data_IF_503677279808
#
_entry.id   IF_503677279808
#
_cell.length_a   1.000
_cell.length_b   1.000
_cell.length_c   1.000
_cell.angle_alpha   90.00
_cell.angle_beta   90.00
_cell.angle_gamma   90.00
#
_symmetry.space_group_name_H-M   'P 1'
#
loop_
_entity.id
_entity.type
_entity.pdbx_description
1 polymer ?
#
# COMPACT_ATOMS: atom_id res chain seq x y z
N UNK A 1 31.54 -31.78 54.33
CA UNK A 1 30.79 -32.49 53.45
C UNK A 1 29.68 -31.94 52.80
N UNK A 2 29.64 -30.85 51.46
CA UNK A 2 28.26 -30.26 50.56
C UNK A 2 27.07 -30.83 51.11
N UNK A 3 26.53 -29.03 50.73
CA UNK A 3 25.74 -28.75 49.62
C UNK A 3 23.99 -29.37 49.97
N UNK A 4 22.90 -28.59 50.07
CA UNK A 4 22.77 -26.99 49.15
C UNK A 4 21.72 -26.62 50.11
N UNK A 5 21.39 -25.29 49.93
CA UNK A 5 20.38 -24.20 49.68
C UNK A 5 19.01 -24.56 48.95
N UNK A 6 17.74 -24.78 49.27
CA UNK A 6 16.63 -24.92 48.47
C UNK A 6 15.24 -23.46 48.32
N UNK A 7 15.97 -22.72 47.76
CA UNK A 7 14.97 -21.64 47.63
C UNK A 7 13.91 -21.79 46.16
N UNK A 8 12.99 -22.68 46.56
CA UNK A 8 11.72 -22.65 45.93
C UNK A 8 10.83 -21.22 45.31
N UNK A 9 11.60 -20.93 44.36
CA UNK A 9 10.92 -19.67 43.65
C UNK A 9 9.52 -19.98 42.80
N UNK A 10 8.70 -19.47 43.03
CA UNK A 10 7.35 -19.81 42.41
C UNK A 10 7.18 -18.92 41.68
N UNK A 11 7.54 -18.65 40.05
CA UNK A 11 7.15 -17.98 39.43
C UNK A 11 5.48 -18.14 38.76
N UNK A 12 5.06 -16.94 38.89
CA UNK A 12 3.39 -17.10 38.68
C UNK A 12 3.87 -16.42 37.18
N UNK A 13 3.12 -17.35 36.10
CA UNK A 13 3.22 -17.03 34.70
C UNK A 13 1.77 -15.81 34.37
N UNK A 14 1.88 -15.06 34.26
CA UNK A 14 1.38 -13.61 33.63
C UNK A 14 1.04 -14.02 32.37
N UNK A 15 -0.18 -14.84 32.27
CA UNK A 15 -0.11 -14.58 30.16
C UNK A 15 -0.56 -12.99 29.84
N UNK A 16 -0.21 -12.28 29.48
CA UNK A 16 -1.18 -10.72 28.38
C UNK A 16 -1.28 -11.57 27.46
N UNK A 17 -2.19 -11.41 27.15
CA UNK A 17 -2.97 -11.59 25.78
C UNK A 17 -2.90 -9.45 25.48
N UNK A 18 -2.01 -9.83 24.14
CA UNK A 18 -1.95 -8.51 23.53
C UNK A 18 -2.55 -8.63 22.35
N UNK A 19 -4.01 -7.73 22.41
CA UNK A 19 -4.50 -7.59 21.19
C UNK A 19 -3.62 -6.57 20.80
N UNK A 20 -3.52 -6.89 19.66
CA UNK A 20 -2.62 -5.89 18.47
C UNK A 20 -4.02 -4.93 18.07
N UNK A 21 -3.71 -3.74 18.64
CA UNK A 21 -4.44 -2.08 17.66
C UNK A 21 -3.85 -2.22 16.68
N UNK A 22 -4.91 -2.17 15.48
CA UNK A 22 -4.22 -1.37 14.61
C UNK A 22 -4.26 0.03 14.30
N UNK A 23 -3.04 0.53 14.38
CA UNK A 23 -2.21 1.86 13.99
C UNK A 23 -2.44 1.86 13.07
N UNK A 24 -2.81 3.25 12.37
CA UNK A 24 -2.63 3.92 10.98
C UNK A 24 -1.42 3.92 10.86
N UNK A 25 -0.59 3.32 9.85
CA UNK A 25 0.37 3.36 9.34
C UNK A 25 1.76 5.19 9.68
N UNK A 26 1.25 5.41 10.87
CA UNK A 26 2.83 6.24 11.18
C UNK A 26 4.18 6.09 10.59
N UNK A 27 4.39 5.57 10.14
CA UNK A 27 5.65 4.97 9.50
C UNK A 27 6.51 6.30 9.03
N UNK A 28 7.18 7.19 10.03
CA UNK A 28 7.98 8.21 9.42
C UNK A 28 9.05 7.72 8.80
N UNK A 29 9.38 6.59 8.70
CA UNK A 29 10.49 5.68 7.93
C UNK A 29 10.63 5.21 6.39
N UNK A 30 9.18 5.65 6.01
CA UNK A 30 9.59 5.56 4.54
C UNK A 30 10.28 6.62 3.47
N UNK A 31 11.49 6.38 3.23
CA UNK A 31 12.38 6.69 3.06
C UNK A 31 12.10 7.78 1.45
N UNK A 32 10.84 7.52 1.26
CA UNK A 32 10.49 7.95 -0.27
C UNK A 32 10.98 7.02 -1.86
N UNK A 33 10.04 6.46 -1.77
CA UNK A 33 10.30 5.27 -2.89
C UNK A 33 10.03 6.25 -4.50
N UNK A 34 10.68 6.40 -5.54
CA UNK A 34 11.90 6.78 -5.83
C UNK A 34 12.70 7.89 -5.54
N UNK A 35 11.79 8.56 -5.19
CA UNK A 35 11.82 10.50 -5.07
C UNK A 35 12.12 10.27 -3.73
N UNK A 36 13.55 10.49 -2.92
CA UNK A 36 14.24 10.66 -1.87
C UNK A 36 13.25 11.43 -1.10
N UNK A 37 13.88 11.87 0.11
CA UNK A 37 12.73 12.83 1.28
C UNK A 37 12.70 14.05 0.09
N UNK A 38 11.43 14.38 -0.37
CA UNK A 38 10.69 15.59 -0.65
C UNK A 38 11.11 16.47 0.58
N UNK A 39 12.22 17.85 0.16
CA UNK A 39 12.60 18.50 1.28
C UNK A 39 11.46 18.87 2.84
N UNK A 40 9.99 18.73 2.52
CA UNK A 40 8.27 19.08 3.31
C UNK A 40 8.35 17.53 3.85
N UNK A 41 9.30 16.75 3.86
CA UNK A 41 9.08 15.24 4.77
C UNK A 41 8.32 14.20 3.70
N UNK A 42 8.18 13.35 4.04
CA UNK A 42 7.40 11.96 3.27
C UNK A 42 5.74 12.64 3.47
N UNK A 43 5.26 12.98 2.62
CA UNK A 43 4.15 13.55 2.32
C UNK A 43 3.35 12.00 1.64
N UNK A 44 1.87 11.85 2.74
CA UNK A 44 1.14 10.67 2.17
C UNK A 44 0.61 10.51 0.65
N UNK A 45 0.70 9.26 0.00
CA UNK A 45 0.49 9.69 -1.52
C UNK A 45 -0.95 9.67 -1.70
N UNK A 46 -1.30 10.17 -2.65
CA UNK A 46 -2.83 10.27 -2.71
C UNK A 46 -3.28 10.33 -4.25
N UNK A 47 -4.49 9.88 -4.70
CA UNK A 47 -4.90 9.88 -6.00
C UNK A 47 -5.12 10.59 -6.90
N UNK A 48 -4.75 11.91 -6.44
CA UNK A 48 -5.19 13.26 -7.45
C UNK A 48 -4.59 13.69 -7.51
N UNK A 49 -3.22 13.81 -6.77
CA UNK A 49 -1.48 13.94 -6.92
C UNK A 49 -0.74 13.22 -7.32
N UNK A 50 -0.72 12.20 -7.44
CA UNK A 50 0.43 11.35 -7.27
C UNK A 50 0.22 10.44 -8.28
N UNK A 51 -1.23 9.66 -8.19
CA UNK A 51 -1.86 8.33 -8.97
C UNK A 51 -2.24 8.51 -10.40
N UNK A 52 -3.47 9.62 -10.27
CA UNK A 52 -3.79 9.90 -11.54
C UNK A 52 -2.84 10.18 -12.21
N UNK A 53 -2.03 10.76 -12.41
CA UNK A 53 -0.78 11.32 -13.46
C UNK A 53 -0.20 9.66 -14.25
N UNK A 54 -0.23 8.88 -13.26
CA UNK A 54 -0.11 7.88 -13.71
C UNK A 54 -0.94 6.77 -14.44
N UNK A 55 -1.89 6.63 -13.87
CA UNK A 55 -3.05 5.48 -14.77
C UNK A 55 -3.72 6.55 -15.97
N UNK A 56 -3.32 8.04 -16.08
CA UNK A 56 -3.70 8.62 -17.32
C UNK A 56 -3.04 8.73 -17.93
N UNK A 57 -1.67 8.11 -17.78
CA UNK A 57 -0.34 8.03 -18.84
C UNK A 57 -0.57 6.88 -19.16
N UNK A 58 -1.04 5.66 -18.47
CA UNK A 58 -0.41 4.65 -19.17
C UNK A 58 -1.68 3.34 -19.00
N UNK A 59 -2.76 3.50 -18.94
CA UNK A 59 -4.25 2.90 -18.63
C UNK A 59 -5.07 3.35 -19.23
N UNK A 60 -5.76 4.67 -19.34
CA UNK A 60 -6.75 5.61 -19.74
C UNK A 60 -6.92 5.19 -20.88
N UNK A 61 -6.33 4.68 -22.12
CA UNK A 61 -6.29 4.23 -23.24
C UNK A 61 -7.56 2.90 -23.81
N UNK A 62 -7.03 2.13 -22.84
CA UNK A 62 -7.78 0.98 -22.71
C UNK A 62 -9.25 1.02 -21.88
N UNK A 63 -8.56 1.67 -20.65
CA UNK A 63 -9.29 1.62 -19.19
C UNK A 63 -10.12 3.16 -18.95
N UNK A 64 -10.80 3.77 -19.99
CA UNK A 64 -11.04 5.33 -19.95
C UNK A 64 -12.51 5.31 -20.35
N UNK A 65 -13.07 6.99 -20.55
CA UNK A 65 -14.52 6.91 -20.85
C UNK A 65 -14.92 6.18 -22.16
N UNK A 66 -14.45 6.57 -22.75
CA UNK A 66 -14.75 5.52 -24.53
C UNK A 66 -14.48 4.07 -24.60
N UNK A 67 -13.27 3.16 -23.56
CA UNK A 67 -12.98 2.00 -23.68
C UNK A 67 -12.64 1.95 -22.30
N UNK A 68 -13.75 0.42 -22.08
CA UNK A 68 -13.68 -0.26 -20.75
C UNK A 68 -13.79 -1.33 -20.77
N UNK A 69 -11.86 -1.85 -20.60
CA UNK A 69 -11.47 -3.48 -21.11
C UNK A 69 -11.64 -3.92 -19.93
N UNK A 70 -12.11 -5.14 -19.54
CA UNK A 70 -13.06 -5.94 -18.47
C UNK A 70 -13.73 -5.24 -17.54
N UNK A 71 -14.38 -4.59 -17.91
CA UNK A 71 -15.68 -3.97 -16.75
C UNK A 71 -14.37 -2.95 -16.04
N UNK A 72 -13.63 -1.97 -16.67
CA UNK A 72 -12.38 -1.53 -15.32
C UNK A 72 -12.12 -0.42 -15.81
N UNK A 73 -12.48 1.08 -15.55
CA UNK A 73 -12.37 2.48 -15.42
C UNK A 73 -11.29 3.03 -14.50
N UNK A 74 -10.53 3.95 -14.91
CA UNK A 74 -9.42 4.27 -14.13
C UNK A 74 -9.08 5.57 -14.33
N UNK A 75 -9.92 6.72 -15.15
CA UNK A 75 -10.08 8.03 -15.78
C UNK A 75 -10.36 8.44 -14.52
N UNK A 76 -11.35 8.31 -13.42
CA UNK A 76 -11.58 9.10 -11.86
C UNK A 76 -11.57 8.19 -10.96
N UNK A 77 -11.25 9.05 -9.76
CA UNK A 77 -11.42 8.22 -8.38
C UNK A 77 -12.24 7.19 -8.27
N UNK A 78 -13.62 7.24 -8.25
CA UNK A 78 -14.78 6.78 -8.02
C UNK A 78 -14.97 5.07 -8.99
N UNK A 79 -14.08 5.81 -10.32
CA UNK A 79 -14.27 4.44 -11.03
C UNK A 79 -13.52 3.50 -10.74
N UNK A 80 -12.02 4.12 -10.25
CA UNK A 80 -10.53 3.33 -9.95
C UNK A 80 -11.41 2.44 -8.81
N UNK A 81 -11.94 3.00 -7.95
CA UNK A 81 -12.69 2.74 -6.55
C UNK A 81 -13.95 1.28 -6.56
N UNK A 82 -14.47 1.26 -7.73
CA UNK A 82 -16.03 0.46 -7.17
C UNK A 82 -15.20 -1.18 -7.34
N UNK A 83 -14.37 -1.55 -7.62
CA UNK A 83 -13.85 -2.86 -7.53
C UNK A 83 -12.77 -2.79 -6.43
N UNK A 84 -12.44 -2.01 -5.50
CA UNK A 84 -11.06 -2.05 -4.69
C UNK A 84 -11.15 -2.33 -3.17
N UNK A 85 -10.29 -2.60 -3.06
CA UNK A 85 -10.57 -3.24 -1.37
C UNK A 85 -9.37 -1.73 -1.00
N UNK A 86 -9.61 -0.62 -0.01
CA UNK A 86 -8.51 0.12 0.65
C UNK A 86 -7.86 -0.53 1.89
N UNK A 87 -6.81 -0.45 1.85
CA UNK A 87 -5.93 -1.26 2.84
C UNK A 87 -5.62 -2.62 2.72
N UNK A 88 -5.94 -3.16 1.65
CA UNK A 88 -5.76 -4.59 1.47
C UNK A 88 -5.14 -4.96 0.39
N UNK A 89 -3.71 -5.70 0.14
CA UNK A 89 -2.95 -5.92 -0.89
C UNK A 89 -3.36 -6.56 -2.02
N UNK A 90 -4.51 -7.35 -1.83
CA UNK A 90 -5.16 -7.94 -2.79
C UNK A 90 -6.54 -7.12 -3.47
N UNK A 91 -6.27 -5.78 -3.09
CA UNK A 91 -7.48 -4.93 -4.28
C UNK A 91 -6.58 -5.15 -5.73
N UNK A 92 -7.90 -5.70 -6.69
CA UNK A 92 -7.66 -5.43 -8.01
C UNK A 92 -6.39 -4.64 -8.58
N UNK A 93 -6.57 -3.46 -8.11
CA UNK A 93 -5.60 -2.52 -8.86
C UNK A 93 -3.87 -3.11 -8.63
N UNK A 94 -3.72 -3.80 -7.41
CA UNK A 94 -2.76 -3.88 -6.87
C UNK A 94 -2.00 -4.85 -7.61
N UNK A 95 -2.60 -6.07 -7.24
CA UNK A 95 -2.18 -7.60 -8.24
C UNK A 95 -2.06 -7.68 -9.53
N UNK A 96 -3.11 -6.46 -10.22
CA UNK A 96 -3.19 -6.21 -11.70
C UNK A 96 -1.28 -5.73 -12.06
N UNK A 97 -0.95 -4.13 -11.32
CA UNK A 97 -0.14 -3.90 -11.91
C UNK A 97 0.96 -4.17 -11.23
N UNK A 98 1.77 -4.77 -9.83
CA UNK A 98 2.75 -5.30 -9.63
C UNK A 98 3.49 -6.05 -10.20
N UNK A 99 4.64 -6.48 -10.15
CA UNK A 99 5.85 -7.40 -10.93
C UNK A 99 4.80 -8.72 -10.70
N UNK A 100 4.54 -8.85 -12.57
CA UNK A 100 4.24 -10.76 -12.79
C UNK A 100 2.77 -10.32 -12.95
N UNK A 101 1.81 -9.12 -12.47
CA UNK A 101 0.10 -8.50 -12.53
C UNK A 101 0.34 -8.39 -14.50
N UNK A 102 -1.36 -8.79 -14.84
CA UNK A 102 -1.51 -8.52 -15.93
C UNK A 102 -1.21 -7.21 -16.47
N UNK A 103 -1.49 -6.47 -15.95
CA UNK A 103 -1.11 -5.07 -16.24
C UNK A 103 0.32 -4.61 -16.10
N UNK A 104 0.80 -4.96 -15.42
CA UNK A 104 2.48 -4.74 -15.11
C UNK A 104 3.11 -4.44 -16.40
N UNK A 105 2.93 -5.00 -17.51
CA UNK A 105 4.11 -4.63 -18.63
C UNK A 105 3.69 -3.56 -19.61
N UNK A 106 2.58 -3.08 -19.42
CA UNK A 106 1.76 -1.58 -20.00
C UNK A 106 2.26 0.03 -18.90
N UNK A 107 3.24 -0.59 -18.00
CA UNK A 107 4.13 0.68 -17.36
C UNK A 107 4.94 1.25 -18.29
N UNK A 108 5.06 2.74 -19.03
CA UNK A 108 6.24 3.48 -19.31
C UNK A 108 6.75 3.78 -17.88
N UNK A 109 8.20 3.42 -18.83
CA UNK A 109 9.47 4.11 -18.04
C UNK A 109 9.80 3.37 -16.76
N UNK A 110 9.92 3.77 -15.35
CA UNK A 110 10.29 2.82 -14.29
C UNK A 110 8.97 2.23 -13.64
N UNK A 111 8.53 1.25 -13.89
CA UNK A 111 7.27 0.10 -13.82
C UNK A 111 7.64 0.25 -12.46
N UNK A 112 8.60 -0.72 -12.02
CA UNK A 112 8.90 -0.91 -10.32
C UNK A 112 8.23 0.08 -9.23
N UNK A 113 8.75 1.30 -9.84
CA UNK A 113 8.38 2.84 -8.85
C UNK A 113 6.70 2.93 -9.26
N UNK A 114 6.33 2.75 -10.21
CA UNK A 114 5.14 2.92 -10.07
C UNK A 114 4.10 2.13 -9.63
N UNK A 115 4.30 1.01 -9.95
CA UNK A 115 3.74 -0.33 -9.09
C UNK A 115 3.70 -0.14 -7.58
N UNK A 116 4.98 0.75 -6.95
CA UNK A 116 5.30 0.46 -5.79
C UNK A 116 4.14 1.88 -5.39
N UNK A 117 4.27 3.07 -6.10
CA UNK A 117 3.43 3.99 -5.51
C UNK A 117 2.16 3.20 -5.61
N UNK A 118 1.72 2.79 -6.30
CA UNK A 118 0.01 2.47 -6.31
C UNK A 118 -0.21 1.27 -5.13
N UNK A 119 0.45 0.34 -5.04
CA UNK A 119 0.82 -0.25 -3.98
C UNK A 119 0.60 0.22 -2.70
N UNK A 120 1.74 1.26 -2.01
CA UNK A 120 1.79 2.41 -1.20
C UNK A 120 0.28 3.40 -0.98
N UNK A 121 -0.21 3.58 -1.61
CA UNK A 121 -1.40 4.27 -2.17
C UNK A 121 -2.19 3.39 -1.83
N UNK A 122 -2.97 2.01 -1.90
CA UNK A 122 -3.83 1.44 -1.67
C UNK A 122 -3.91 1.05 -0.57
N UNK A 123 -2.65 0.28 0.04
CA UNK A 123 -2.26 -0.34 0.88
C UNK A 123 -1.51 0.08 2.49
N UNK A 124 -0.89 1.16 2.40
CA UNK A 124 -0.53 1.88 3.68
C UNK A 124 -1.22 3.49 3.94
N UNK A 125 -1.83 3.82 2.62
CA UNK A 125 -2.25 5.49 2.52
C UNK A 125 -3.82 5.39 2.53
N UNK A 126 -4.64 4.04 1.97
CA UNK A 126 -5.97 3.52 2.25
C UNK A 126 -6.70 4.04 1.49
N UNK A 127 -6.09 4.41 0.31
CA UNK A 127 -6.49 4.69 -0.74
C UNK A 127 -6.68 6.45 -1.01
N UNK A 128 -6.23 7.33 -0.81
CA UNK A 128 -6.56 8.61 -0.39
C UNK A 128 -7.07 9.23 -1.39
N UNK A 129 -7.69 9.39 -1.49
CA UNK A 129 -8.25 10.63 -2.73
C UNK A 129 -7.27 11.91 -3.19
N UNK A 130 -7.39 12.71 -1.95
CA UNK A 130 -6.76 13.92 -2.00
C UNK A 130 -5.70 13.52 -0.40
N UNK A 131 -4.49 14.60 -0.26
CA UNK A 131 -3.67 15.04 1.26
C UNK A 131 -4.33 16.40 1.27
#
# INVERSE_FOLDING_TARGET
MRLLVGVGVLAASLAASSCVQAQPASDTGDPGFPFGPSAGGVQPLAYVQDIKPLLDQNCVECHGPGNEEGDYRVDTYAAVMRKQRPGDARSPIVVNVVPGGEMHQYWTGDRITKATMVFRWMVYYNAAETR
#
